data_IF_314439736348
#
_entry.id   IF_314439736348
#
_cell.length_a   1.000
_cell.length_b   1.000
_cell.length_c   1.000
_cell.angle_alpha   90.00
_cell.angle_beta   90.00
_cell.angle_gamma   90.00
#
_symmetry.space_group_name_H-M   'P 1'
#
loop_
_entity.id
_entity.type
_entity.pdbx_description
1 polymer ?
#
# COMPACT_ATOMS: atom_id res chain seq x y z
N UNK A 1 -4.95 0.15 16.90
CA UNK A 1 -4.84 1.03 15.84
C UNK A 1 -4.54 -0.51 14.40
N UNK A 2 -5.13 0.68 13.60
CA UNK A 2 -5.81 -0.41 12.23
C UNK A 2 -4.69 -0.52 11.04
N UNK A 3 -3.29 -1.27 11.65
CA UNK A 3 -2.59 -1.60 10.27
C UNK A 3 -2.50 -3.38 10.35
N UNK A 4 -2.84 -3.68 8.91
CA UNK A 4 -2.60 -5.20 8.42
C UNK A 4 -1.83 -5.70 7.62
N UNK A 5 -0.95 -6.66 7.59
CA UNK A 5 0.16 -7.37 6.95
C UNK A 5 -0.77 -8.05 6.10
N UNK A 6 -0.59 -8.05 5.13
CA UNK A 6 -1.67 -9.12 3.91
C UNK A 6 -0.16 -10.21 3.76
N UNK A 7 -0.09 -11.17 3.92
CA UNK A 7 1.03 -12.21 3.23
C UNK A 7 0.43 -13.73 3.98
N UNK A 8 0.81 -14.34 2.83
CA UNK A 8 1.31 -16.27 2.80
C UNK A 8 1.85 -16.31 2.99
N UNK A 9 2.98 -15.78 3.64
CA UNK A 9 4.31 -16.31 3.56
C UNK A 9 4.27 -16.46 5.09
N UNK A 10 4.96 -18.29 5.87
CA UNK A 10 4.72 -17.68 6.97
C UNK A 10 5.52 -17.47 8.32
N UNK A 11 6.85 -17.23 7.12
CA UNK A 11 8.14 -16.50 8.36
C UNK A 11 7.69 -15.22 8.13
N UNK A 12 7.18 -14.61 7.25
CA UNK A 12 6.57 -13.35 7.20
C UNK A 12 5.60 -12.83 8.56
N UNK A 13 4.37 -14.08 8.39
CA UNK A 13 3.60 -14.15 9.52
C UNK A 13 4.14 -14.02 11.07
N UNK A 14 5.31 -14.89 11.06
CA UNK A 14 6.20 -14.85 12.51
C UNK A 14 6.02 -14.07 12.74
N UNK A 15 7.47 -13.04 12.07
CA UNK A 15 7.66 -11.69 11.98
C UNK A 15 7.06 -10.82 12.78
N UNK A 16 5.73 -10.73 11.72
CA UNK A 16 4.80 -9.52 12.01
C UNK A 16 3.71 -9.75 13.73
N UNK A 17 3.43 -10.89 13.66
CA UNK A 17 3.13 -12.16 15.13
C UNK A 17 3.87 -11.02 16.32
N UNK A 18 4.82 -11.15 16.02
CA UNK A 18 6.28 -10.66 17.25
C UNK A 18 6.23 -9.00 17.58
N UNK A 19 5.77 -8.29 16.61
CA UNK A 19 5.55 -6.73 16.53
C UNK A 19 4.04 -6.55 16.70
N UNK A 20 3.31 -6.94 17.17
CA UNK A 20 2.03 -6.51 17.42
C UNK A 20 1.18 -6.33 16.40
N UNK A 21 1.87 -6.40 15.16
CA UNK A 21 0.99 -6.31 14.16
C UNK A 21 -0.37 -7.18 13.89
N UNK A 22 -1.34 -7.01 13.16
CA UNK A 22 -2.79 -7.81 12.65
C UNK A 22 -1.89 -8.11 11.15
N UNK A 23 -2.25 -9.68 10.87
CA UNK A 23 -2.08 -10.38 9.87
C UNK A 23 -3.41 -10.80 9.38
N UNK A 24 -3.32 -10.45 8.01
CA UNK A 24 -4.51 -11.33 7.19
C UNK A 24 -3.64 -11.85 6.30
N UNK A 25 -4.46 -13.05 6.09
CA UNK A 25 -3.78 -14.41 5.38
C UNK A 25 -4.78 -14.57 4.10
N UNK A 26 -3.39 -14.31 3.57
CA UNK A 26 -3.77 -14.01 2.08
C UNK A 26 -3.57 -15.66 1.15
N UNK A 27 -4.96 -15.69 0.47
CA UNK A 27 -4.33 -17.10 -0.23
C UNK A 27 -3.63 -16.97 -1.00
N UNK A 28 -3.33 -18.12 -1.47
CA UNK A 28 -1.98 -17.94 -2.14
C UNK A 28 -2.15 -17.52 -3.75
N UNK A 29 -3.57 -17.54 -4.31
CA UNK A 29 -3.94 -17.71 -5.24
C UNK A 29 -3.51 -16.40 -5.73
N UNK A 30 -3.61 -15.50 -4.73
CA UNK A 30 -3.78 -14.06 -4.91
C UNK A 30 -2.18 -13.14 -4.62
N UNK A 31 -1.38 -14.22 -4.39
CA UNK A 31 -0.10 -13.77 -4.55
C UNK A 31 0.89 -14.22 -5.57
N UNK A 32 0.19 -14.80 -6.67
CA UNK A 32 0.87 -14.99 -8.12
C UNK A 32 1.39 -13.58 -8.80
N UNK A 33 2.06 -14.01 -9.63
CA UNK A 33 2.72 -12.23 -10.50
C UNK A 33 1.93 -11.56 -11.26
N UNK A 34 0.68 -12.80 -11.65
CA UNK A 34 -0.39 -12.18 -12.55
C UNK A 34 -1.34 -11.34 -11.76
N UNK A 35 -1.42 -11.87 -10.77
CA UNK A 35 -2.44 -11.34 -9.89
C UNK A 35 -2.61 -9.31 -9.87
N UNK A 36 -3.56 -9.26 -9.79
CA UNK A 36 -3.72 -7.48 -9.94
C UNK A 36 -3.52 -6.94 -8.18
N UNK A 37 -2.95 -6.22 -7.75
CA UNK A 37 -3.37 -5.90 -6.75
C UNK A 37 -4.51 -5.43 -6.18
N UNK A 38 -5.23 -4.84 -6.86
CA UNK A 38 -7.06 -4.80 -6.93
C UNK A 38 -7.74 -6.27 -6.53
N UNK A 39 -7.01 -7.40 -6.68
CA UNK A 39 -7.66 -8.12 -6.11
C UNK A 39 -7.28 -8.88 -4.47
N UNK A 40 -5.84 -8.55 -4.35
CA UNK A 40 -5.44 -8.19 -3.22
C UNK A 40 -6.28 -7.02 -1.89
N UNK A 41 -6.64 -6.11 -2.45
CA UNK A 41 -7.36 -5.34 -1.64
C UNK A 41 -8.90 -5.49 -1.42
N UNK A 42 -9.78 -6.06 -2.79
CA UNK A 42 -10.84 -6.69 -2.36
C UNK A 42 -10.74 -7.56 -1.17
N UNK A 43 -9.89 -8.52 -1.37
CA UNK A 43 -9.56 -9.75 -0.38
C UNK A 43 -9.47 -9.21 1.17
N UNK A 44 -8.59 -7.96 1.71
CA UNK A 44 -8.58 -7.36 1.89
C UNK A 44 -9.92 -6.60 2.70
N UNK A 45 -10.40 -5.82 1.89
CA UNK A 45 -11.64 -5.38 2.26
C UNK A 45 -13.18 -6.02 2.68
N UNK A 46 -13.35 -7.40 2.30
CA UNK A 46 -13.62 -8.38 2.47
C UNK A 46 -13.84 -9.09 3.96
N UNK A 47 -12.22 -9.39 3.85
CA UNK A 47 -11.74 -10.11 5.28
C UNK A 47 -11.97 -8.61 6.68
N UNK A 48 -11.47 -7.71 6.00
CA UNK A 48 -11.94 -6.59 7.12
C UNK A 48 -13.57 -6.33 7.58
N UNK A 49 -14.54 -6.63 6.84
CA UNK A 49 -15.86 -6.53 6.44
C UNK A 49 -16.70 -7.53 7.52
N UNK A 50 -15.67 -9.02 7.28
CA UNK A 50 -16.41 -9.83 7.96
C UNK A 50 -15.86 -10.02 9.45
N UNK A 51 -14.91 -8.98 9.90
CA UNK A 51 -14.74 -8.38 11.07
C UNK A 51 -15.46 -7.60 11.88
N UNK A 52 -16.57 -6.94 10.68
CA UNK A 52 -17.43 -5.91 11.31
C UNK A 52 -16.60 -4.47 10.89
N UNK A 53 -15.31 -4.71 10.31
CA UNK A 53 -14.53 -3.21 10.75
C UNK A 53 -14.63 -2.52 9.04
N UNK A 54 -15.60 -1.16 9.20
CA UNK A 54 -15.82 -0.61 7.93
C UNK A 54 -14.84 0.52 7.98
N UNK A 55 -14.69 1.03 6.72
CA UNK A 55 -13.20 2.54 6.58
C UNK A 55 -13.69 3.23 5.10
N UNK A 56 -13.95 4.28 5.32
CA UNK A 56 -13.55 4.86 4.15
C UNK A 56 -12.66 5.33 3.48
N UNK A 57 -11.51 5.01 3.87
CA UNK A 57 -10.00 5.42 3.23
C UNK A 57 -9.31 4.13 3.78
N UNK A 58 -8.75 3.51 2.64
CA UNK A 58 -7.82 2.30 2.56
C UNK A 58 -6.46 2.76 2.15
N UNK A 59 -5.24 3.10 2.84
CA UNK A 59 -4.02 3.33 2.90
C UNK A 59 -3.22 2.07 2.54
N UNK A 60 -2.77 1.83 1.09
CA UNK A 60 -1.51 0.76 0.83
C UNK A 60 -0.46 0.86 0.88
N UNK A 61 0.26 0.40 1.61
CA UNK A 61 1.89 0.76 1.61
C UNK A 61 2.69 -0.64 0.85
N UNK A 62 3.19 -0.23 0.11
CA UNK A 62 4.40 -1.43 -0.75
C UNK A 62 5.35 -1.29 0.42
N UNK A 63 5.17 -2.76 0.72
CA UNK A 63 7.00 -3.25 1.87
C UNK A 63 8.16 -3.67 1.22
N UNK A 64 8.34 -3.40 0.16
CA UNK A 64 9.99 -3.62 -0.45
C UNK A 64 10.10 -1.60 -0.46
N UNK A 65 9.41 -0.72 -0.16
CA UNK A 65 9.72 0.74 -0.40
C UNK A 65 9.61 1.28 1.72
N UNK A 66 11.19 0.63 1.61
CA UNK A 66 11.50 0.98 3.35
C UNK A 66 11.70 2.35 3.85
N UNK A 67 11.76 3.29 2.31
CA UNK A 67 11.95 4.64 2.53
C UNK A 67 10.94 5.57 3.31
N UNK A 68 9.51 4.48 2.99
CA UNK A 68 7.97 5.35 3.01
C UNK A 68 8.00 6.07 4.58
N UNK A 69 8.23 7.74 4.58
CA UNK A 69 7.52 8.39 6.12
C UNK A 69 6.23 8.77 6.07
N UNK A 70 5.61 9.03 7.03
CA UNK A 70 4.54 9.19 7.22
C UNK A 70 4.42 10.76 7.06
N UNK A 71 5.04 11.64 6.77
CA UNK A 71 4.25 12.95 6.40
C UNK A 71 4.27 12.52 4.57
N UNK A 72 4.67 11.85 4.05
CA UNK A 72 3.67 11.82 3.14
C UNK A 72 2.41 10.91 2.58
N UNK A 73 2.54 10.30 3.77
CA UNK A 73 1.29 9.66 3.65
C UNK A 73 0.22 10.11 4.53
N UNK A 74 0.61 10.89 5.29
CA UNK A 74 -0.51 12.54 5.88
C UNK A 74 -0.48 13.52 4.35
N UNK A 75 0.39 13.73 3.45
CA UNK A 75 0.50 14.43 2.48
C UNK A 75 -1.08 13.99 1.49
N UNK A 76 -0.39 12.49 1.22
CA UNK A 76 -1.80 12.05 0.23
C UNK A 76 -2.82 11.57 0.64
N UNK A 77 -3.59 11.62 2.22
CA UNK A 77 -4.47 12.25 2.95
C UNK A 77 -4.59 13.28 2.71
N UNK A 78 -4.32 14.38 2.63
CA UNK A 78 -4.44 15.46 2.81
C UNK A 78 -4.86 15.94 1.45
N UNK A 79 -4.10 15.81 0.52
CA UNK A 79 -4.55 16.26 -0.97
C UNK A 79 -5.25 14.99 -1.55
N UNK A 80 -6.49 14.28 -0.93
CA UNK A 80 -7.16 12.72 -1.40
C UNK A 80 -8.71 14.31 -0.73
N UNK A 81 -8.52 14.15 0.82
CA UNK A 81 -9.32 14.99 1.44
C UNK A 81 -9.93 16.36 0.09
N UNK A 82 -8.63 17.42 0.50
CA UNK A 82 -8.99 18.86 0.06
C UNK A 82 -9.39 18.67 -1.19
N UNK A 83 -8.81 18.17 -1.94
CA UNK A 83 -9.45 18.00 -3.67
C UNK A 83 -10.53 16.90 -3.94
N UNK A 84 -11.33 16.79 -2.95
CA UNK A 84 -12.43 15.73 -2.74
C UNK A 84 -11.99 14.80 -4.09
N UNK A 85 -10.71 14.11 -4.15
CA UNK A 85 -10.05 12.92 -5.04
C UNK A 85 -10.75 11.44 -4.46
N UNK A 86 -10.62 10.74 -5.10
CA UNK A 86 -10.94 9.21 -5.07
C UNK A 86 -9.98 8.16 -4.61
N UNK A 87 -8.64 8.57 -4.88
CA UNK A 87 -7.31 8.14 -5.31
C UNK A 87 -6.02 8.88 -4.77
N UNK A 88 -5.59 8.89 -4.34
CA UNK A 88 -3.78 9.69 -4.56
C UNK A 88 -2.69 8.75 -4.82
N UNK A 89 -1.69 8.97 -5.35
CA UNK A 89 -0.98 7.89 -5.19
C UNK A 89 0.81 8.54 -5.69
N UNK A 90 1.68 7.85 -4.94
CA UNK A 90 3.08 8.54 -4.71
C UNK A 90 3.53 8.15 -6.10
N UNK A 91 4.28 8.76 -6.77
CA UNK A 91 5.16 8.58 -8.37
C UNK A 91 6.46 9.38 -7.79
N UNK A 92 7.40 9.07 -9.13
CA UNK A 92 8.56 9.76 -9.28
C UNK A 92 8.69 11.22 -9.74
N UNK A 93 9.87 11.92 -9.91
CA UNK A 93 9.70 13.17 -10.42
C UNK A 93 9.20 13.32 -11.76
N UNK A 94 9.27 11.78 -12.53
CA UNK A 94 9.06 12.28 -14.15
C UNK A 94 7.02 11.85 -14.33
N UNK A 95 6.59 11.54 -12.97
CA UNK A 95 4.99 11.18 -13.06
C UNK A 95 4.56 9.87 -12.94
N UNK A 96 5.45 9.05 -12.94
CA UNK A 96 5.78 7.46 -13.17
C UNK A 96 5.47 7.06 -11.62
N UNK A 97 4.19 6.53 -11.89
CA UNK A 97 3.50 5.56 -10.36
C UNK A 97 4.65 4.71 -9.69
N UNK A 98 5.38 5.31 -8.28
CA UNK A 98 6.26 4.17 -7.56
C UNK A 98 5.61 3.09 -6.90
N UNK A 99 4.53 2.97 -6.96
CA UNK A 99 3.71 2.50 -6.80
C UNK A 99 3.89 1.59 -4.93
N UNK A 100 4.84 3.09 -4.01
CA UNK A 100 5.03 2.48 -2.71
C UNK A 100 3.52 3.19 -1.92
N UNK A 101 2.84 4.59 -2.10
CA UNK A 101 1.74 4.80 -1.30
C UNK A 101 0.48 4.67 -2.31
N UNK A 102 -0.57 4.27 -1.75
CA UNK A 102 -1.84 4.45 -2.69
C UNK A 102 -2.80 4.44 -1.46
N UNK A 103 -3.11 5.78 -1.84
CA UNK A 103 -4.50 6.13 -0.64
C UNK A 103 -6.03 6.40 -1.24
N UNK A 104 -7.03 5.95 -1.14
CA UNK A 104 -8.13 5.51 -1.93
C UNK A 104 -9.23 5.20 -0.91
N UNK A 105 -10.56 6.01 -1.11
CA UNK A 105 -11.30 5.58 -1.01
C UNK A 105 -12.10 4.16 -0.86
N UNK A 106 -12.97 3.38 -0.18
CA UNK A 106 -13.22 2.28 -0.36
C UNK A 106 -14.03 2.10 -1.16
N UNK A 107 -14.77 2.75 -2.00
CA UNK A 107 -15.17 2.75 -3.93
C UNK A 107 -14.61 2.44 -4.57
N UNK A 108 -13.45 2.53 -4.60
CA UNK A 108 -12.47 2.71 -5.75
C UNK A 108 -12.00 1.44 -5.68
N UNK A 109 -12.10 0.58 -4.30
CA UNK A 109 -11.64 -1.29 -4.20
C UNK A 109 -12.42 -1.74 -5.26
N UNK A 110 -13.54 -1.58 -5.90
CA UNK A 110 -14.17 -2.59 -6.53
C UNK A 110 -14.58 -1.89 -7.65
N UNK A 111 -14.00 -0.91 -8.21
CA UNK A 111 -13.50 -0.36 -9.77
C UNK A 111 -12.99 -1.75 -10.15
N UNK A 112 -12.92 -1.50 -11.68
CA UNK A 112 -12.12 -2.20 -12.57
C UNK A 112 -11.20 -1.48 -13.29
N UNK A 113 -10.78 -0.18 -13.18
CA UNK A 113 -9.99 0.75 -13.79
C UNK A 113 -9.45 1.58 -12.48
N UNK A 114 -8.80 2.76 -12.86
CA UNK A 114 -8.36 3.84 -11.70
C UNK A 114 -9.82 5.02 -12.10
N UNK A 115 -9.65 5.46 -11.18
CA UNK A 115 -10.35 6.63 -10.78
C UNK A 115 -9.94 7.88 -11.84
N UNK A 116 -11.07 8.72 -12.43
CA UNK A 116 -11.28 9.87 -13.57
C UNK A 116 -10.21 11.26 -12.36
N UNK A 117 -10.80 10.83 -11.15
CA UNK A 117 -10.63 11.84 -10.15
C UNK A 117 -9.36 11.06 -8.89
N UNK A 118 -8.41 11.46 -9.73
CA UNK A 118 -7.06 10.83 -9.04
C UNK A 118 -6.02 11.95 -8.66
N UNK A 119 -4.92 11.80 -7.76
CA UNK A 119 -4.46 12.49 -7.54
C UNK A 119 -3.06 11.82 -7.46
N UNK A 120 -1.42 12.73 -7.73
CA UNK A 120 -0.31 11.99 -7.19
C UNK A 120 0.36 13.15 -6.48
N UNK A 121 1.39 12.45 -5.38
CA UNK A 121 2.50 12.82 -4.67
C UNK A 121 3.71 12.21 -4.71
N UNK A 122 4.69 13.58 -5.34
CA UNK A 122 5.88 12.89 -5.57
C UNK A 122 6.64 12.79 -4.40
N UNK A 123 7.32 11.16 -4.45
CA UNK A 123 8.09 10.90 -3.58
C UNK A 123 9.72 10.52 -3.71
N UNK A 124 9.74 9.93 -4.77
CA UNK A 124 10.92 9.21 -5.63
C UNK A 124 11.66 8.04 -5.08
N UNK A 125 10.42 7.02 -4.61
CA UNK A 125 11.28 6.03 -3.21
C UNK A 125 11.88 5.18 -4.46
N UNK A 126 12.68 4.17 -4.04
CA UNK A 126 13.36 3.37 -4.48
C UNK A 126 12.41 1.71 -4.01
N UNK A 127 12.22 1.13 -5.27
CA UNK A 127 11.66 -0.30 -5.08
C UNK A 127 12.45 -1.52 -5.03
N UNK A 128 12.72 -1.82 -3.75
CA UNK A 128 13.35 -2.86 -3.37
C UNK A 128 13.16 -4.18 -3.95
N UNK A 129 14.05 -4.87 -5.23
CA UNK A 129 14.46 -6.09 -6.03
C UNK A 129 15.42 -6.48 -5.74
N UNK A 130 16.78 -6.53 -5.53
CA UNK A 130 17.43 -6.67 -5.35
C UNK A 130 18.76 -6.11 -4.06
N UNK A 131 19.71 -6.87 -3.61
CA UNK A 131 20.57 -6.95 -2.45
C UNK A 131 21.60 -5.39 -2.96
N UNK A 132 21.73 -5.34 -4.00
CA UNK A 132 22.16 -3.35 -4.73
C UNK A 132 21.05 -2.72 -4.37
N UNK A 133 19.84 -2.30 -4.44
CA UNK A 133 18.44 -1.14 -3.99
C UNK A 133 18.85 -1.37 -2.38
N UNK A 134 19.23 -2.46 -1.51
CA UNK A 134 19.61 -2.36 -0.18
C UNK A 134 20.53 -0.99 0.03
N UNK A 135 21.67 -1.71 -0.64
CA UNK A 135 23.17 -0.71 -0.27
C UNK A 135 22.44 0.88 -0.87
N UNK A 136 22.21 0.48 -1.59
CA UNK A 136 21.79 2.14 -2.53
C UNK A 136 20.87 2.65 -1.32
N UNK A 137 19.88 2.13 -0.84
CA UNK A 137 19.50 2.99 0.14
C UNK A 137 19.95 2.89 2.09
N UNK A 138 20.77 1.97 1.79
CA UNK A 138 21.65 2.13 3.20
C UNK A 138 22.58 3.90 3.27
N UNK A 139 23.37 3.44 1.88
CA UNK A 139 23.55 5.15 1.60
C UNK A 139 22.85 6.40 1.45
N UNK A 140 21.79 6.09 1.48
CA UNK A 140 21.25 7.49 2.04
C UNK A 140 20.60 7.32 3.03
N UNK A 141 20.79 6.65 4.15
CA UNK A 141 20.21 7.20 5.36
C UNK A 141 21.63 7.03 6.19
N UNK A 142 23.00 7.04 5.79
CA UNK A 142 24.32 7.44 6.39
C UNK A 142 24.57 8.78 6.11
#
# INVERSE_FOLDING_TARGET
>A
ENIYVSTEDEDIKNIISEKDFKVIDRPIDLSLDHVWTQEVLKHTKKYLNSLGIYFKIMIRIQANSPQIKADKIDECIEKLIDNNLWEVFSVNQDGIEDAAIHVLLDRCIEQKALSVYKGTVVTNYVDVHTIDDIKRIEDLFS
#
